data_IF_614942773780
#
_entry.id   IF_614942773780
#
_cell.length_a   1.000
_cell.length_b   1.000
_cell.length_c   1.000
_cell.angle_alpha   90.00
_cell.angle_beta   90.00
_cell.angle_gamma   90.00
#
_symmetry.space_group_name_H-M   'P 1'
#
loop_
_entity.id
_entity.type
_entity.pdbx_description
1 polymer ?
#
# COMPACT_ATOMS: atom_id res chain seq x y z
N UNK A 1 14.35 -8.73 23.90
CA UNK A 1 13.92 -10.07 23.32
C UNK A 1 12.24 -10.43 23.66
N UNK A 2 11.79 -10.81 22.89
CA UNK A 2 10.79 -11.39 22.61
C UNK A 2 10.21 -13.12 22.10
N UNK A 3 9.32 -13.21 22.43
CA UNK A 3 8.89 -15.01 21.57
C UNK A 3 7.65 -14.30 20.46
N UNK A 4 7.78 -15.23 19.04
CA UNK A 4 6.18 -14.72 18.25
C UNK A 4 5.93 -16.10 18.22
N UNK A 5 4.76 -16.13 18.37
CA UNK A 5 3.99 -17.51 17.73
C UNK A 5 3.16 -17.20 16.22
N UNK A 6 3.18 -17.99 15.03
CA UNK A 6 2.49 -18.03 14.31
C UNK A 6 1.50 -18.53 14.57
N UNK A 7 0.06 -18.04 14.09
CA UNK A 7 -1.40 -19.12 13.84
C UNK A 7 -1.67 -18.88 12.36
N UNK A 8 -2.18 -19.67 12.09
CA UNK A 8 -2.87 -20.00 10.67
C UNK A 8 -4.21 -20.09 11.00
N UNK A 9 -5.14 -20.12 10.25
CA UNK A 9 -6.59 -20.01 10.54
C UNK A 9 -7.16 -21.49 9.72
N UNK A 10 -5.76 -22.55 9.23
CA UNK A 10 -6.43 -24.27 9.33
C UNK A 10 -5.72 -24.66 10.06
N UNK A 11 -5.31 -23.98 11.42
CA UNK A 11 -4.45 -24.92 12.64
C UNK A 11 -5.46 -24.10 13.85
N UNK A 12 -6.08 -23.05 13.73
CA UNK A 12 -6.88 -22.83 14.89
C UNK A 12 -8.34 -23.01 14.64
N UNK A 13 -9.58 -22.55 15.49
CA UNK A 13 -10.77 -22.62 15.74
C UNK A 13 -11.80 -21.52 14.43
N UNK A 14 -10.93 -20.63 14.22
CA UNK A 14 -11.35 -19.57 13.39
C UNK A 14 -11.29 -20.28 11.96
N UNK A 15 -10.45 -21.07 11.62
CA UNK A 15 -11.43 -22.03 10.03
C UNK A 15 -12.33 -22.78 10.39
N UNK A 16 -12.74 -23.10 11.54
CA UNK A 16 -13.52 -23.98 12.12
C UNK A 16 -15.25 -23.24 12.52
N UNK A 17 -15.27 -21.79 12.27
CA UNK A 17 -16.13 -21.18 12.59
C UNK A 17 -16.79 -20.64 14.23
N UNK A 18 -15.60 -20.44 14.62
CA UNK A 18 -15.25 -19.58 16.37
C UNK A 18 -15.33 -18.28 15.90
N UNK A 19 -16.22 -17.29 16.36
CA UNK A 19 -16.42 -16.23 16.35
C UNK A 19 -14.65 -15.28 17.21
N UNK A 20 -14.57 -14.49 16.15
CA UNK A 20 -13.42 -13.91 15.76
C UNK A 20 -13.60 -13.01 17.31
N UNK A 21 -14.55 -12.38 18.21
CA UNK A 21 -14.66 -12.00 19.49
C UNK A 21 -13.98 -12.75 20.63
N UNK A 22 -14.41 -13.90 20.51
CA UNK A 22 -14.37 -15.24 21.10
C UNK A 22 -13.24 -15.44 21.06
N UNK A 23 -12.20 -15.72 19.79
CA UNK A 23 -10.96 -15.78 19.89
C UNK A 23 -9.76 -14.20 20.49
N UNK A 24 -10.25 -13.29 19.90
CA UNK A 24 -9.62 -11.80 20.39
C UNK A 24 -9.63 -12.42 22.03
N UNK A 25 -10.85 -12.23 22.65
CA UNK A 25 -10.72 -12.55 24.03
C UNK A 25 -10.06 -13.47 24.82
N UNK A 26 -9.73 -14.53 24.00
CA UNK A 26 -8.76 -15.56 24.76
C UNK A 26 -7.60 -15.43 24.28
N UNK A 27 -7.00 -15.23 23.24
CA UNK A 27 -5.66 -14.57 22.81
C UNK A 27 -5.31 -13.75 23.29
N UNK A 28 -5.65 -12.42 23.36
CA UNK A 28 -5.45 -11.08 24.33
C UNK A 28 -5.14 -11.44 25.48
N UNK A 29 -5.16 -12.89 26.61
CA UNK A 29 -4.76 -12.96 27.81
C UNK A 29 -3.55 -14.31 27.49
N UNK A 30 -3.33 -14.54 26.57
CA UNK A 30 -1.72 -14.88 26.05
C UNK A 30 -1.19 -14.26 25.56
N UNK A 31 -0.90 -13.28 25.23
CA UNK A 31 0.01 -12.39 24.37
C UNK A 31 0.01 -10.96 24.39
N UNK A 32 0.90 -10.37 24.63
CA UNK A 32 1.01 -8.79 25.10
C UNK A 32 0.84 -7.81 23.20
N UNK A 33 0.75 -8.23 22.22
CA UNK A 33 0.15 -7.70 21.26
C UNK A 33 -0.51 -9.14 20.26
N UNK A 34 -0.92 -8.87 19.06
CA UNK A 34 -1.39 -9.06 18.00
C UNK A 34 -1.08 -8.57 16.52
N UNK A 35 -1.02 -9.60 15.59
CA UNK A 35 -0.65 -8.69 14.48
C UNK A 35 -1.40 -9.82 13.27
N UNK A 36 -2.78 -8.75 12.60
CA UNK A 36 -3.03 -9.33 11.97
C UNK A 36 -2.99 -9.39 10.36
N UNK A 37 -3.03 -10.40 9.38
CA UNK A 37 -3.16 -9.96 8.11
C UNK A 37 -4.11 -11.23 8.08
N UNK A 38 -5.02 -10.14 7.01
CA UNK A 38 -6.39 -11.43 6.76
C UNK A 38 -7.10 -10.15 5.23
N UNK A 39 -8.19 -10.78 5.13
CA UNK A 39 -9.03 -10.29 3.57
C UNK A 39 -9.52 -9.01 3.90
N UNK A 40 -10.65 -9.18 5.10
CA UNK A 40 -11.48 -8.33 5.17
C UNK A 40 -11.24 -7.62 6.40
N UNK A 41 -11.09 -6.42 6.18
CA UNK A 41 -10.89 -5.28 7.41
C UNK A 41 -11.85 -5.34 8.58
N UNK A 42 -13.04 -5.45 8.31
CA UNK A 42 -14.07 -5.86 9.59
C UNK A 42 -13.41 -6.80 10.54
N UNK A 43 -13.14 -7.99 10.17
CA UNK A 43 -12.26 -8.59 11.06
C UNK A 43 -11.14 -8.25 11.75
N UNK A 44 -10.26 -6.97 11.50
CA UNK A 44 -9.10 -6.83 12.36
C UNK A 44 -9.75 -5.85 13.49
N UNK A 45 -11.02 -5.05 12.88
CA UNK A 45 -11.67 -4.21 13.73
C UNK A 45 -12.59 -4.85 14.50
N UNK A 46 -13.22 -6.05 14.52
CA UNK A 46 -13.95 -6.61 15.46
C UNK A 46 -13.12 -7.63 16.27
N UNK A 47 -11.69 -7.86 15.72
CA UNK A 47 -10.98 -8.29 16.78
C UNK A 47 -10.47 -7.02 17.90
N UNK A 48 -9.52 -6.19 17.24
CA UNK A 48 -9.31 -5.10 18.30
C UNK A 48 -10.69 -4.68 19.16
N UNK A 49 -11.94 -4.50 18.73
CA UNK A 49 -12.86 -4.03 19.71
C UNK A 49 -12.72 -4.88 20.90
N UNK A 50 -12.65 -5.93 20.62
CA UNK A 50 -12.51 -7.00 21.91
C UNK A 50 -11.30 -7.77 22.70
N UNK A 51 -10.37 -7.06 21.96
CA UNK A 51 -8.58 -7.10 21.95
C UNK A 51 -8.39 -6.77 23.53
N UNK A 52 -7.59 -6.58 24.64
CA UNK A 52 -7.30 -6.36 25.76
C UNK A 52 -5.43 -5.77 25.27
N UNK A 53 -4.97 -6.16 24.02
CA UNK A 53 -3.57 -6.15 24.24
C UNK A 53 -3.70 -5.01 22.25
N UNK A 54 -2.95 -4.38 22.36
CA UNK A 54 -3.02 -3.88 20.84
C UNK A 54 -3.13 -4.96 19.31
N UNK A 55 -3.70 -4.60 18.44
CA UNK A 55 -3.98 -5.10 17.25
C UNK A 55 -3.07 -4.25 16.40
N UNK A 56 -2.25 -4.91 15.44
CA UNK A 56 -1.56 -4.88 14.17
C UNK A 56 -1.87 -5.00 12.81
N UNK A 57 -2.56 -4.31 12.32
CA UNK A 57 -2.90 -4.44 10.71
C UNK A 57 -1.58 -4.70 10.10
N UNK A 58 -1.54 -6.13 9.68
CA UNK A 58 0.16 -6.35 8.79
C UNK A 58 -0.66 -6.17 7.54
N UNK A 59 -1.72 -6.27 6.94
CA UNK A 59 -2.71 -6.42 5.80
C UNK A 59 -4.20 -5.91 5.86
N UNK A 60 -4.68 -5.69 4.89
CA UNK A 60 -6.15 -6.02 4.66
C UNK A 60 -6.48 -5.74 2.88
N UNK A 61 -7.25 -5.80 2.82
CA UNK A 61 -8.18 -5.90 1.25
C UNK A 61 -8.29 -4.43 1.15
N UNK A 62 -8.43 -3.84 2.43
CA UNK A 62 -8.80 -1.92 2.44
C UNK A 62 -7.30 -1.19 2.59
N UNK A 63 -6.25 -1.88 3.92
CA UNK A 63 -5.22 -0.79 3.63
C UNK A 63 -3.61 -1.74 4.09
N UNK A 64 -2.77 -1.23 4.14
CA UNK A 64 -1.21 -1.81 4.11
C UNK A 64 -0.59 -0.97 4.94
N UNK A 65 -0.94 -0.60 6.34
CA UNK A 65 -0.32 0.19 7.11
C UNK A 65 1.30 0.41 7.20
N UNK A 66 1.13 -1.34 7.84
CA UNK A 66 3.07 -1.68 7.83
C UNK A 66 3.78 -0.92 6.61
N UNK A 67 3.10 -1.17 5.66
CA UNK A 67 4.67 -1.31 4.37
C UNK A 67 4.43 0.59 4.54
N UNK A 68 3.32 1.17 4.39
CA UNK A 68 3.59 2.93 4.47
C UNK A 68 4.42 3.23 5.36
N UNK A 69 4.12 2.56 6.43
CA UNK A 69 5.48 3.27 7.40
C UNK A 69 6.56 2.82 7.05
N UNK A 70 6.71 1.26 6.93
CA UNK A 70 8.43 1.39 6.16
C UNK A 70 8.74 2.72 4.83
N UNK A 71 7.72 2.37 3.96
CA UNK A 71 8.20 3.82 3.20
C UNK A 71 8.08 4.86 3.26
N UNK A 72 7.70 5.56 4.41
CA UNK A 72 7.89 6.86 5.15
C UNK A 72 9.72 6.73 5.81
N UNK A 73 9.37 5.53 6.42
CA UNK A 73 10.64 4.99 7.01
C UNK A 73 11.78 5.69 6.06
N UNK A 74 12.05 4.72 4.65
CA UNK A 74 12.75 4.45 3.97
C UNK A 74 13.27 6.11 2.61
N UNK A 75 12.01 6.84 2.76
CA UNK A 75 12.34 8.11 2.17
C UNK A 75 12.73 8.78 3.17
N UNK A 76 12.26 8.81 4.34
CA UNK A 76 13.29 9.44 5.49
C UNK A 76 14.32 9.74 5.84
N UNK A 77 15.17 8.56 6.01
CA UNK A 77 16.36 7.96 5.54
C UNK A 77 17.27 8.17 4.57
N UNK A 78 16.43 8.35 3.10
CA UNK A 78 17.50 8.90 1.98
C UNK A 78 16.99 10.33 2.15
N UNK A 79 15.96 10.91 2.18
CA UNK A 79 15.56 12.37 1.73
C UNK A 79 15.36 12.91 2.57
N UNK A 80 14.90 12.98 3.68
CA UNK A 80 14.55 13.52 5.49
C UNK A 80 13.19 13.38 5.14
N UNK A 81 12.43 14.53 5.86
CA UNK A 81 11.27 14.57 6.15
C UNK A 81 10.63 15.03 4.44
N UNK A 82 9.46 14.26 4.43
CA UNK A 82 8.20 13.95 3.55
C UNK A 82 7.16 15.34 3.70
N UNK A 83 7.02 16.36 4.37
CA UNK A 83 6.63 17.27 4.99
C UNK A 83 6.62 17.90 3.84
N UNK A 84 5.68 18.30 3.12
CA UNK A 84 5.21 19.45 1.80
C UNK A 84 5.86 19.16 0.66
N UNK A 85 5.71 18.16 0.68
CA UNK A 85 6.38 16.97 -1.07
C UNK A 85 5.51 16.71 -1.47
N UNK A 86 5.36 16.57 -2.55
CA UNK A 86 4.68 15.28 -3.63
C UNK A 86 5.09 14.10 -3.74
N UNK A 87 4.40 13.16 -3.73
CA UNK A 87 4.47 12.02 -4.16
C UNK A 87 3.31 11.59 -5.57
N UNK A 88 3.59 10.77 -6.13
CA UNK A 88 2.63 9.96 -7.47
C UNK A 88 2.92 8.61 -6.71
N UNK A 89 1.72 8.63 -7.18
CA UNK A 89 0.94 6.80 -7.35
C UNK A 89 0.76 6.38 -8.71
N UNK A 90 1.26 5.60 -8.94
CA UNK A 90 0.49 5.15 -10.86
C UNK A 90 0.20 3.88 -10.87
N UNK A 91 -1.01 3.63 -10.80
CA UNK A 91 -1.77 2.18 -10.64
C UNK A 91 -3.00 1.87 -10.38
N UNK A 92 -3.23 0.74 -9.70
CA UNK A 92 -4.91 0.43 -9.24
C UNK A 92 -5.02 1.46 -7.76
N UNK A 93 -6.14 1.87 -7.85
CA UNK A 93 -6.64 2.30 -6.58
C UNK A 93 -6.61 1.65 -5.31
N UNK A 94 -5.77 0.16 -5.40
CA UNK A 94 -5.78 -0.79 -4.14
C UNK A 94 -5.61 0.01 -2.82
N UNK A 95 -5.57 -1.41 -1.92
CA UNK A 95 -5.42 -1.20 -0.64
C UNK A 95 -4.05 0.04 -0.26
N UNK A 96 -2.98 -0.29 -0.93
CA UNK A 96 -1.52 0.25 -1.13
C UNK A 96 -2.16 1.70 -1.23
N UNK A 97 -2.66 2.29 -2.10
CA UNK A 97 -3.42 3.52 -2.64
C UNK A 97 -3.39 4.32 -1.48
N UNK A 98 -4.90 3.37 -0.88
CA UNK A 98 -5.34 3.92 0.32
C UNK A 98 -4.63 4.13 1.54
N UNK A 99 -3.56 3.39 1.31
CA UNK A 99 -2.92 3.84 2.61
C UNK A 99 -1.61 5.11 2.27
N UNK A 100 -1.35 5.10 1.29
CA UNK A 100 -1.15 6.43 0.91
C UNK A 100 -1.68 7.91 0.90
N UNK A 101 -3.03 7.58 0.61
CA UNK A 101 -4.20 9.00 1.39
C UNK A 101 -4.36 8.99 2.61
N UNK A 102 -4.01 7.72 3.40
CA UNK A 102 -4.25 8.03 4.66
C UNK A 102 -2.78 8.88 5.69
N UNK A 103 -1.70 8.26 4.37
CA UNK A 103 -0.49 9.01 4.80
C UNK A 103 -0.21 10.40 4.18
N UNK A 104 -0.53 10.80 3.04
CA UNK A 104 -0.75 12.08 3.06
C UNK A 104 -1.17 13.11 3.76
N UNK A 105 -2.58 12.89 4.90
CA UNK A 105 -3.01 13.20 5.71
C UNK A 105 -1.96 13.76 7.28
N UNK A 106 -1.50 12.16 7.35
CA UNK A 106 -0.34 12.01 8.80
C UNK A 106 0.68 12.94 8.65
N UNK A 107 1.26 12.58 7.27
CA UNK A 107 2.66 13.35 6.97
C UNK A 107 2.64 14.03 6.30
N UNK A 108 1.88 15.31 5.82
CA UNK A 108 1.39 16.42 5.10
C UNK A 108 2.29 16.16 3.99
N UNK A 109 1.82 15.70 3.15
CA UNK A 109 2.77 15.80 1.82
C UNK A 109 1.38 16.08 0.76
N UNK A 110 1.64 16.08 -0.35
CA UNK A 110 0.38 16.43 -1.49
C UNK A 110 0.95 14.87 -2.02
N UNK A 111 -0.29 14.01 -2.41
CA UNK A 111 -0.46 12.81 -3.77
C UNK A 111 -1.15 13.14 -4.79
N UNK A 112 -0.56 12.90 -6.01
CA UNK A 112 -0.94 12.60 -6.98
C UNK A 112 -1.28 11.72 -7.54
N UNK A 113 -2.55 10.98 -7.76
CA UNK A 113 -3.23 9.52 -8.38
C UNK A 113 -3.23 9.61 -9.51
N UNK A 114 -2.21 8.63 -10.57
CA UNK A 114 -3.10 8.74 -11.69
C UNK A 114 -3.70 7.00 -11.92
N UNK A 115 -4.99 6.86 -11.78
CA UNK A 115 -5.98 5.42 -11.89
C UNK A 115 -6.58 5.16 -13.37
N UNK A 116 -6.55 4.05 -13.96
CA UNK A 116 -6.93 4.16 -15.02
C UNK A 116 -8.48 4.32 -14.38
N UNK A 117 -9.62 4.29 -15.73
CA UNK A 117 -11.24 4.90 -15.75
C UNK A 117 -11.50 3.14 -15.08
N UNK A 118 -12.20 3.48 -13.74
CA UNK A 118 -12.50 2.54 -13.11
C UNK A 118 -11.97 1.20 -12.39
N UNK A 119 -10.66 1.86 -11.81
CA UNK A 119 -9.68 1.31 -10.66
C UNK A 119 -9.39 2.48 -9.97
N UNK A 120 -10.31 3.53 -9.61
CA UNK A 120 -10.00 4.55 -8.68
C UNK A 120 -9.97 3.81 -6.83
N UNK A 121 -9.87 4.69 -6.18
CA UNK A 121 -9.40 4.33 -4.95
C UNK A 121 -11.20 4.28 -4.24
N UNK A 122 -11.27 3.93 -3.00
CA UNK A 122 -12.51 3.76 -2.80
C UNK A 122 -13.21 5.53 -2.40
N UNK A 123 -14.33 5.99 -3.28
CA UNK A 123 -14.57 7.08 -2.87
C UNK A 123 -14.40 7.68 -1.42
N UNK A 124 -14.49 7.15 -0.36
CA UNK A 124 -15.14 7.56 0.56
C UNK A 124 -13.54 7.81 1.99
N UNK A 125 -12.51 6.90 0.88
CA UNK A 125 -10.81 6.81 1.75
C UNK A 125 -10.36 8.38 1.13
N UNK A 126 -10.80 8.65 -0.76
CA UNK A 126 -10.24 9.45 -1.29
C UNK A 126 -10.96 10.64 -0.98
N UNK A 127 -12.16 10.79 0.02
CA UNK A 127 -12.84 11.92 0.48
C UNK A 127 -12.01 12.60 1.76
N UNK A 128 -12.00 11.17 2.55
CA UNK A 128 -11.21 11.59 3.87
C UNK A 128 -9.44 12.05 3.34
N UNK A 129 -9.11 11.70 2.21
CA UNK A 129 -7.79 12.81 1.54
C UNK A 129 -7.86 14.19 1.29
N UNK A 130 -8.96 14.46 1.18
CA UNK A 130 -9.15 15.93 0.95
C UNK A 130 -8.76 16.78 -0.09
N UNK A 131 -7.96 17.59 0.40
CA UNK A 131 -7.30 18.65 -0.84
C UNK A 131 -5.39 18.12 -0.93
N UNK A 132 -5.10 17.15 -0.07
CA UNK A 132 -3.85 16.96 -0.20
C UNK A 132 -3.81 15.51 -1.61
N UNK A 133 -5.69 15.33 -1.88
CA UNK A 133 -5.08 13.78 -2.72
C UNK A 133 -5.89 14.43 -3.94
N UNK A 134 -4.92 14.16 -5.24
CA UNK A 134 -6.03 14.02 -6.44
C UNK A 134 -5.97 13.22 -7.36
N UNK A 135 -6.30 13.05 -8.06
CA UNK A 135 -6.53 12.20 -9.40
C UNK A 135 -6.75 12.60 -10.67
N UNK A 136 -5.55 11.93 -11.36
CA UNK A 136 -5.62 12.15 -13.11
C UNK A 136 -5.79 10.43 -13.72
N UNK A 137 -6.07 10.97 -15.23
CA UNK A 137 -5.98 9.88 -15.94
C UNK A 137 -4.71 9.76 -16.89
N UNK A 138 -3.32 10.71 -16.61
CA UNK A 138 -2.87 11.08 -16.95
C UNK A 138 -1.07 11.03 -16.53
N UNK A 139 -0.39 9.49 -16.18
CA UNK A 139 0.31 9.21 -15.56
C UNK A 139 1.74 9.68 -15.55
N UNK A 140 1.88 10.44 -16.70
CA UNK A 140 2.64 11.39 -17.09
C UNK A 140 2.79 12.77 -16.34
N UNK A 141 1.31 13.02 -16.21
CA UNK A 141 1.25 14.36 -15.75
C UNK A 141 1.13 14.10 -14.30
N UNK A 142 0.91 12.66 -13.36
CA UNK A 142 0.74 12.76 -12.16
C UNK A 142 2.14 12.48 -11.62
N UNK A 143 3.00 12.28 -12.30
CA UNK A 143 4.97 11.90 -12.30
C UNK A 143 5.26 13.83 -12.47
N UNK A 144 4.66 14.37 -12.99
CA UNK A 144 5.97 15.50 -13.03
C UNK A 144 6.45 16.30 -11.71
N UNK A 145 7.83 16.55 -11.78
CA UNK A 145 8.12 17.55 -10.45
C UNK A 145 8.09 16.62 -8.71
N UNK A 146 7.48 15.20 -9.29
CA UNK A 146 7.31 15.09 -7.81
C UNK A 146 8.63 14.54 -6.99
N UNK A 147 8.16 14.38 -5.99
CA UNK A 147 9.40 14.16 -4.94
C UNK A 147 10.00 12.22 -4.29
N UNK A 148 8.83 11.42 -4.90
CA UNK A 148 8.16 10.00 -4.82
C UNK A 148 7.66 9.71 -6.05
N UNK A 149 7.91 8.52 -6.59
CA UNK A 149 6.80 7.79 -7.77
C UNK A 149 6.44 6.42 -7.35
N UNK A 150 5.53 6.07 -7.13
CA UNK A 150 5.18 4.71 -6.11
C UNK A 150 4.22 3.78 -7.02
N UNK A 151 4.56 2.75 -6.98
CA UNK A 151 3.31 1.50 -8.04
C UNK A 151 3.39 0.18 -7.03
N UNK A 152 2.64 -0.06 -7.20
CA UNK A 152 2.24 -1.90 -7.21
C UNK A 152 1.71 -2.56 -8.10
N UNK A 153 1.45 -3.68 -8.00
CA UNK A 153 1.05 -4.72 -8.87
C UNK A 153 -0.47 -4.22 -9.55
N UNK A 154 -0.40 -4.41 -10.56
CA UNK A 154 -1.83 -4.37 -11.13
C UNK A 154 -2.71 -5.82 -10.65
N UNK A 155 -2.21 -6.44 -10.75
CA UNK A 155 -2.84 -7.59 -10.28
C UNK A 155 -3.07 -8.61 -8.93
N UNK A 156 -3.87 -7.82 -8.02
CA UNK A 156 -3.51 -8.42 -6.75
C UNK A 156 -3.82 -9.58 -6.62
N UNK A 157 -3.67 -10.21 -5.15
CA UNK A 157 -4.01 -11.44 -4.52
C UNK A 157 -5.73 -11.76 -5.05
N UNK A 158 -6.43 -12.95 -5.51
CA UNK A 158 -7.86 -13.03 -5.76
C UNK A 158 -8.08 -12.15 -6.60
N UNK A 159 -7.30 -11.47 -7.88
CA UNK A 159 -7.85 -11.11 -9.03
C UNK A 159 -7.12 -11.54 -10.05
N UNK A 160 -7.11 -12.87 -10.43
CA UNK A 160 -6.16 -13.70 -11.04
C UNK A 160 -6.81 -13.96 -12.61
N UNK A 161 -8.09 -13.91 -12.34
CA UNK A 161 -9.23 -13.93 -13.45
C UNK A 161 -9.44 -12.75 -14.52
N UNK A 162 -9.43 -11.98 -13.62
CA UNK A 162 -9.44 -10.19 -14.68
C UNK A 162 -8.12 -10.25 -15.33
N UNK A 163 -6.96 -10.93 -15.26
CA UNK A 163 -5.99 -10.48 -15.88
C UNK A 163 -5.53 -9.88 -17.03
N UNK A 164 -6.51 -10.45 -17.96
CA UNK A 164 -6.61 -9.69 -19.21
C UNK A 164 -6.92 -8.55 -19.43
N UNK A 165 -8.17 -8.05 -18.73
CA UNK A 165 -8.90 -7.08 -18.97
C UNK A 165 -8.18 -5.73 -17.76
N UNK A 166 -7.51 -6.12 -17.10
CA UNK A 166 -6.14 -5.07 -16.37
C UNK A 166 -5.47 -4.99 -17.01
N UNK A 167 -4.50 -5.84 -17.38
CA UNK A 167 -3.58 -5.59 -18.85
C UNK A 167 -3.71 -4.50 -19.45
N UNK A 168 -5.08 -4.56 -20.25
CA UNK A 168 -5.82 -3.57 -21.30
C UNK A 168 -5.80 -2.12 -20.65
N UNK A 169 -7.15 -2.00 -19.56
CA UNK A 169 -6.43 -1.07 -18.65
C UNK A 169 -5.63 -0.38 -18.40
N UNK A 170 -4.60 -0.66 -18.09
CA UNK A 170 -3.38 -0.24 -17.37
C UNK A 170 -2.25 0.25 -18.43
N UNK A 171 -2.75 -0.09 -19.55
CA UNK A 171 -1.45 0.11 -20.74
C UNK A 171 -1.70 1.24 -20.93
N UNK A 172 -0.23 2.05 -20.26
CA UNK A 172 0.31 3.42 -20.69
C UNK A 172 1.07 3.57 -19.30
N UNK A 173 0.25 2.94 -18.09
CA UNK A 173 0.55 3.29 -16.45
C UNK A 173 1.96 2.05 -16.10
N UNK A 174 2.99 1.39 -16.89
CA UNK A 174 4.26 1.43 -16.14
C UNK A 174 5.00 2.61 -15.89
N UNK A 175 5.99 2.29 -15.36
CA UNK A 175 6.44 3.33 -14.69
C UNK A 175 7.89 2.97 -15.56
N UNK A 176 8.20 3.68 -16.05
CA UNK A 176 9.53 3.88 -16.46
C UNK A 176 10.40 4.79 -16.65
N UNK A 177 11.63 4.82 -17.29
CA UNK A 177 12.78 5.61 -17.61
C UNK A 177 11.89 6.75 -17.91
N UNK A 178 11.38 7.81 -19.07
CA UNK A 178 10.72 8.68 -19.23
C UNK A 178 9.87 8.97 -18.62
N UNK A 179 8.79 8.29 -17.34
CA UNK A 179 8.15 8.80 -16.19
C UNK A 179 9.21 9.39 -14.92
N UNK A 180 10.30 8.73 -14.69
CA UNK A 180 11.17 8.73 -13.47
C UNK A 180 11.86 9.91 -14.52
N UNK A 181 12.02 10.53 -15.30
CA UNK A 181 12.84 11.77 -15.94
C UNK A 181 12.36 12.64 -15.86
N UNK A 182 10.79 12.86 -15.92
CA UNK A 182 9.76 13.89 -15.10
C UNK A 182 9.90 14.59 -13.99
N UNK A 183 9.90 13.47 -13.11
CA UNK A 183 10.13 13.45 -11.83
C UNK A 183 11.29 14.23 -11.22
N UNK A 184 11.15 14.96 -10.18
CA UNK A 184 12.66 15.85 -9.29
C UNK A 184 13.64 15.40 -9.84
N UNK A 185 14.87 15.31 -9.93
CA UNK A 185 16.07 15.16 -10.44
C UNK A 185 16.66 14.63 -9.20
N UNK A 186 15.99 14.49 -7.91
CA UNK A 186 16.58 13.35 -6.94
C UNK A 186 15.43 12.71 -6.27
N UNK A 187 14.14 12.25 -7.52
CA UNK A 187 12.83 11.77 -7.08
C UNK A 187 13.32 10.40 -6.73
N UNK A 188 12.83 9.56 -5.56
CA UNK A 188 12.99 8.10 -5.55
C UNK A 188 12.06 7.41 -6.10
N UNK A 189 12.04 6.16 -5.88
CA UNK A 189 11.30 5.01 -6.65
C UNK A 189 11.27 4.24 -5.79
N UNK A 190 9.49 3.49 -5.05
CA UNK A 190 9.15 2.57 -4.31
C UNK A 190 8.06 1.50 -4.73
N UNK A 191 8.17 0.36 -4.28
CA UNK A 191 6.92 -0.66 -5.28
C UNK A 191 7.04 -1.36 -3.73
N UNK A 192 6.25 -1.85 -3.36
CA UNK A 192 6.22 -2.94 -2.25
C UNK A 192 6.20 -4.41 -2.33
N UNK A 193 6.57 -4.60 -3.26
CA UNK A 193 6.98 -6.45 -3.95
C UNK A 193 5.60 -7.44 -3.83
N UNK A 194 6.29 -8.27 -4.63
CA UNK A 194 6.60 -8.37 -5.36
C UNK A 194 6.35 -7.62 -6.82
N UNK A 195 7.98 -7.42 -7.18
CA UNK A 195 6.82 -6.44 -8.90
C UNK A 195 7.26 -7.28 -10.25
N UNK A 196 6.13 -6.71 -10.77
CA UNK A 196 6.21 -7.55 -12.28
C UNK A 196 6.98 -6.68 -13.51
N UNK A 197 7.92 -7.10 -13.50
CA UNK A 197 9.17 -6.22 -14.37
C UNK A 197 8.71 -6.75 -15.71
N UNK A 198 8.55 -5.22 -16.36
CA UNK A 198 7.74 -5.35 -17.79
C UNK A 198 6.17 -5.19 -17.48
N UNK A 199 5.81 -5.00 -16.52
CA UNK A 199 4.16 -4.75 -16.23
C UNK A 199 3.83 -3.38 -15.54
N UNK A 200 4.09 -3.14 -14.18
CA UNK A 200 3.34 -2.21 -13.65
C UNK A 200 5.19 -1.12 -13.51
N UNK A 201 5.95 -1.53 -13.77
CA UNK A 201 7.52 -0.92 -13.66
C UNK A 201 8.01 -1.54 -14.91
N UNK A 202 9.04 -0.83 -15.27
CA UNK A 202 9.76 -1.42 -16.01
C UNK A 202 11.56 -1.78 -15.47
N UNK A 203 11.52 -2.80 -16.33
CA UNK A 203 13.37 -3.62 -15.49
C UNK A 203 14.38 -2.83 -14.88
N UNK A 204 14.49 -2.03 -15.75
CA UNK A 204 15.62 -1.12 -15.59
C UNK A 204 15.42 -0.23 -14.33
N UNK A 205 14.27 -0.11 -13.74
CA UNK A 205 13.39 1.00 -12.76
C UNK A 205 14.11 0.23 -11.34
N UNK A 206 13.71 -0.85 -11.08
CA UNK A 206 14.08 -1.77 -9.92
C UNK A 206 14.92 -1.40 -9.34
N UNK A 207 15.89 -1.70 -10.60
CA UNK A 207 17.33 -2.18 -9.78
C UNK A 207 18.39 -0.56 -10.11
N UNK A 208 17.62 0.50 -10.77
CA UNK A 208 17.73 1.86 -10.96
C UNK A 208 18.76 2.49 -9.36
N UNK A 209 19.70 3.57 -9.65
CA UNK A 209 20.09 3.91 -8.07
C UNK A 209 18.44 5.04 -7.68
N UNK A 210 18.17 5.12 -8.01
CA UNK A 210 17.00 6.13 -7.69
C UNK A 210 15.88 4.95 -7.31
N UNK A 211 15.87 3.81 -7.40
CA UNK A 211 15.24 2.67 -6.47
C UNK A 211 15.80 2.51 -5.64
N UNK A 212 14.92 2.53 -4.23
CA UNK A 212 14.96 2.19 -3.38
C UNK A 212 14.43 0.76 -1.80
N UNK A 213 13.39 0.26 -3.29
CA UNK A 213 12.69 -0.74 -3.27
C UNK A 213 13.67 -2.05 -2.12
N UNK A 214 14.36 -2.39 -2.23
CA UNK A 214 15.08 -2.97 -1.18
C UNK A 214 15.47 -2.55 0.47
N UNK A 215 15.22 -1.66 0.55
CA UNK A 215 14.88 -1.02 1.86
C UNK A 215 13.87 -0.64 2.91
N UNK A 216 13.16 -0.87 2.04
CA UNK A 216 11.68 -0.47 2.38
C UNK A 216 11.13 -1.85 3.19
#
# INVERSE_FOLDING_TARGET
>A
GGSAMFLSPRDTQLGRGEPIEDTARVLSRMVDCVMIRTFDHADIETFAAHSRVPVINGLTDLCHPCQLLADMQTYAEHRGDITGKTVAWVGDGNNMCHSYIGAARQFDFQLRMACPEGYDPDPQILEAGGARCEITRDPQQAVEGVDLVVTDTWISMGQEEEKAHREQAFDGYMVDRAMMERADADALFLHCLPAYRGKEVAAEIIDAPDSVVWDE
#
